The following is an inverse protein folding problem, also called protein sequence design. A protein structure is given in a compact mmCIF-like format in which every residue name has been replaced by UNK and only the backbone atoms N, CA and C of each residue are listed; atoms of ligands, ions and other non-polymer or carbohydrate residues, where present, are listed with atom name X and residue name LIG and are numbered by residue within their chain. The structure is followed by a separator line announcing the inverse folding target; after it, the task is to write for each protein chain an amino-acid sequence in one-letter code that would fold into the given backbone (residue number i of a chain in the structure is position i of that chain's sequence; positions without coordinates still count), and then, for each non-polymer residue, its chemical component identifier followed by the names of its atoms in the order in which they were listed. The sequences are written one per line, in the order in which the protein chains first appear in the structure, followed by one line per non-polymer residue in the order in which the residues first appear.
data_IF_559328613865
#
_entry.id   IF_559328613865
#
_cell.length_a   1.000
_cell.length_b   1.000
_cell.length_c   1.000
_cell.angle_alpha   90.00
_cell.angle_beta   90.00
_cell.angle_gamma   90.00
#
_symmetry.space_group_name_H-M   'P 1'
#
loop_
_entity.id
_entity.type
_entity.pdbx_description
1 polymer ?
#
# COMPACT_ATOMS: atom_id res chain seq x y z
N UNK A 1 38.46 57.82 -1.67
CA UNK A 1 37.53 58.33 -3.02
C UNK A 1 35.81 58.04 -2.37
N UNK A 2 35.33 59.45 -2.98
CA UNK A 2 34.03 59.96 -2.09
C UNK A 2 32.83 59.02 -2.75
N UNK A 3 32.08 58.74 -1.51
CA UNK A 3 30.80 58.49 -1.46
C UNK A 3 29.61 59.54 -2.65
N UNK A 4 28.71 59.02 -3.36
CA UNK A 4 28.20 60.10 -4.44
C UNK A 4 26.70 59.95 -3.91
N UNK A 5 26.07 60.32 -2.53
CA UNK A 5 24.87 60.77 -2.08
C UNK A 5 24.79 61.59 -1.43
N UNK A 6 25.02 62.78 -2.04
CA UNK A 6 24.98 64.16 -1.68
C UNK A 6 24.49 64.95 -3.01
N UNK A 7 23.71 65.02 -3.25
CA UNK A 7 22.86 66.27 -4.25
C UNK A 7 21.43 65.86 -5.06
N UNK A 8 20.52 66.72 -3.89
CA UNK A 8 19.33 67.13 -4.63
C UNK A 8 18.32 67.63 -3.49
N UNK A 9 18.95 68.83 -2.67
CA UNK A 9 17.86 69.02 -1.76
C UNK A 9 17.76 70.66 -2.03
N UNK A 10 17.42 71.53 -3.10
CA UNK A 10 17.41 72.95 -3.18
C UNK A 10 16.40 73.16 -4.06
N UNK A 11 15.60 74.47 -3.79
CA UNK A 11 14.66 75.09 -4.84
C UNK A 11 12.75 74.64 -4.61
N UNK A 12 12.37 74.86 -4.13
CA UNK A 12 11.20 75.00 -4.26
C UNK A 12 10.37 75.99 -3.02
N UNK A 13 10.12 77.42 -3.15
CA UNK A 13 9.75 78.64 -2.37
C UNK A 13 8.41 78.09 -2.26
N UNK A 14 7.74 78.46 -1.21
CA UNK A 14 6.56 78.56 -0.91
C UNK A 14 5.39 79.65 -1.95
N UNK A 15 4.28 79.45 -1.83
CA UNK A 15 2.69 80.43 -1.91
C UNK A 15 1.92 79.52 -2.62
N UNK A 16 1.11 79.55 -1.23
CA UNK A 16 -0.24 79.21 -1.81
C UNK A 16 -0.94 78.61 -0.34
N UNK A 17 -1.55 79.33 0.17
CA UNK A 17 -2.53 79.09 1.26
C UNK A 17 -3.63 77.94 1.07
N UNK A 18 -3.88 76.59 1.35
CA UNK A 18 -4.88 75.54 0.98
C UNK A 18 -4.64 74.69 1.96
N UNK A 19 -6.19 74.49 2.45
CA UNK A 19 -6.61 73.46 3.87
C UNK A 19 -5.52 71.93 3.22
N UNK A 20 -5.00 71.68 3.90
CA UNK A 20 -4.41 70.56 4.34
C UNK A 20 -5.36 69.16 4.92
N UNK A 21 -5.94 68.38 4.18
CA UNK A 21 -6.70 67.43 4.54
C UNK A 21 -5.70 66.36 4.77
N UNK A 22 -5.35 66.02 6.06
CA UNK A 22 -4.59 65.04 6.42
C UNK A 22 -5.00 63.38 6.01
N UNK A 23 -4.91 62.72 5.10
CA UNK A 23 -4.70 61.27 5.05
C UNK A 23 -4.09 60.46 6.29
N UNK A 24 -4.33 59.85 7.24
CA UNK A 24 -3.39 59.03 7.96
C UNK A 24 -3.90 57.83 7.06
N UNK A 25 -2.84 57.32 5.81
CA UNK A 25 -3.17 55.77 5.45
C UNK A 25 -2.27 55.10 7.04
N UNK A 26 -3.09 54.60 7.36
CA UNK A 26 -2.99 53.39 8.18
C UNK A 26 -2.61 52.31 7.46
N UNK A 27 -1.38 52.12 7.33
CA UNK A 27 -0.23 50.62 6.88
C UNK A 27 -0.82 49.88 8.16
N UNK A 28 -1.96 48.68 7.47
CA UNK A 28 -2.12 47.21 8.92
C UNK A 28 -1.06 46.76 8.29
N UNK A 29 -0.18 46.15 9.05
CA UNK A 29 0.77 45.68 9.09
C UNK A 29 -0.01 44.14 9.03
N UNK A 30 -0.47 43.32 8.24
CA UNK A 30 -1.11 42.35 8.45
C UNK A 30 0.19 40.92 8.79
N UNK A 31 0.57 40.74 9.85
CA UNK A 31 1.22 40.27 10.71
C UNK A 31 1.07 38.58 9.96
N UNK A 32 0.77 37.70 8.80
CA UNK A 32 0.54 36.64 8.96
C UNK A 32 1.05 35.49 9.46
N UNK A 33 0.22 35.07 10.85
CA UNK A 33 0.75 34.56 11.28
C UNK A 33 1.40 33.26 10.82
N UNK A 34 2.21 32.79 10.46
CA UNK A 34 2.74 31.27 9.82
C UNK A 34 2.26 29.93 11.09
N UNK A 35 0.60 29.72 10.21
CA UNK A 35 0.15 28.80 11.52
C UNK A 35 1.41 27.25 10.97
N UNK A 36 1.70 27.19 12.23
CA UNK A 36 2.81 26.24 11.47
C UNK A 36 2.06 24.73 11.35
N UNK A 37 2.57 24.15 10.32
CA UNK A 37 1.80 23.02 9.59
C UNK A 37 1.75 22.04 11.03
N UNK A 38 0.60 21.57 11.19
CA UNK A 38 0.79 20.25 12.17
C UNK A 38 1.18 19.14 12.32
N UNK A 39 2.05 19.53 12.85
CA UNK A 39 2.83 18.07 13.74
C UNK A 39 2.18 17.12 14.00
N UNK A 40 2.58 16.08 12.49
CA UNK A 40 2.04 14.68 12.60
C UNK A 40 2.63 13.79 14.02
N UNK A 41 2.17 13.28 14.48
CA UNK A 41 2.19 12.22 15.64
C UNK A 41 2.57 11.18 15.24
N UNK A 42 3.72 9.93 15.25
CA UNK A 42 3.31 8.62 15.13
C UNK A 42 2.82 8.26 16.56
N UNK A 43 2.47 7.07 16.50
CA UNK A 43 2.14 6.01 17.99
C UNK A 43 1.74 4.47 17.69
N UNK A 44 2.53 3.52 17.87
CA UNK A 44 2.39 2.55 18.21
C UNK A 44 1.31 1.90 19.22
N UNK A 45 0.30 1.28 18.02
CA UNK A 45 -1.01 1.42 19.08
C UNK A 45 -1.24 -0.30 19.24
N UNK A 46 -0.46 -1.22 19.05
CA UNK A 46 -0.47 -2.23 19.20
C UNK A 46 0.98 -2.84 19.13
N UNK A 47 1.78 -4.11 19.67
CA UNK A 47 2.92 -4.59 20.08
C UNK A 47 2.60 -6.06 19.72
N UNK A 48 2.90 -6.82 18.82
CA UNK A 48 2.85 -8.57 19.07
C UNK A 48 3.75 -8.60 19.94
N UNK A 49 3.50 -10.03 20.86
CA UNK A 49 4.07 -10.64 21.81
C UNK A 49 4.16 -12.12 20.54
N UNK A 50 4.31 -12.30 19.80
CA UNK A 50 4.75 -13.34 18.76
C UNK A 50 4.12 -14.90 19.98
N UNK A 51 2.87 -14.63 20.65
CA UNK A 51 2.23 -16.16 21.35
C UNK A 51 0.74 -15.92 20.81
N UNK A 52 0.16 -16.50 21.85
CA UNK A 52 -1.23 -16.27 20.67
C UNK A 52 -2.00 -15.32 20.24
N UNK A 53 -1.65 -13.90 20.41
CA UNK A 53 -1.87 -12.97 19.66
C UNK A 53 -1.72 -12.66 18.54
N UNK A 54 -0.83 -13.95 17.59
CA UNK A 54 0.17 -13.63 16.61
C UNK A 54 1.67 -12.90 16.41
N UNK A 55 1.82 -13.04 14.94
CA UNK A 55 3.00 -12.24 15.24
C UNK A 55 3.26 -12.00 13.45
N UNK A 56 4.26 -10.69 13.19
CA UNK A 56 4.94 -10.74 11.86
C UNK A 56 3.42 -10.48 11.09
N UNK A 57 3.16 -9.04 11.51
CA UNK A 57 1.68 -8.84 10.51
C UNK A 57 2.18 -8.11 9.30
N UNK A 58 2.19 -8.85 7.81
CA UNK A 58 2.89 -8.70 6.98
C UNK A 58 1.94 -7.63 5.67
N UNK A 59 0.77 -7.32 5.97
CA UNK A 59 -0.55 -7.09 5.16
C UNK A 59 -0.98 -5.43 5.75
N UNK A 60 -1.69 -4.99 4.95
CA UNK A 60 -2.36 -3.52 5.05
C UNK A 60 -3.13 -4.25 5.79
N UNK A 61 -3.97 -2.87 6.58
CA UNK A 61 -5.44 -2.81 7.64
C UNK A 61 -6.90 -2.66 6.71
N UNK A 62 -7.77 -3.42 7.26
CA UNK A 62 -9.06 -2.71 7.10
C UNK A 62 -9.70 -1.90 8.34
N UNK A 63 -10.34 -0.42 8.00
CA UNK A 63 -11.15 0.17 9.03
C UNK A 63 -12.51 -0.09 8.88
N UNK A 64 -13.18 0.24 10.33
CA UNK A 64 -14.14 0.39 10.37
C UNK A 64 -14.94 1.22 10.61
N UNK A 65 -16.43 1.51 10.48
CA UNK A 65 -16.67 3.41 11.55
C UNK A 65 -16.43 3.37 12.37
N UNK A 66 -16.10 1.97 13.53
CA UNK A 66 -15.85 2.67 15.00
C UNK A 66 -14.58 2.85 15.33
N UNK A 67 -13.48 3.02 14.09
CA UNK A 67 -12.43 3.06 14.25
C UNK A 67 -11.83 1.53 14.52
N UNK A 68 -12.30 1.03 14.74
CA UNK A 68 -11.30 -0.59 14.63
C UNK A 68 -10.68 -0.98 13.83
N UNK A 69 -9.34 -1.90 13.96
CA UNK A 69 -8.38 -2.17 12.95
C UNK A 69 -8.36 -3.55 12.59
N UNK A 70 -8.48 -4.20 11.18
CA UNK A 70 -8.04 -5.60 11.08
C UNK A 70 -7.46 -5.96 10.21
N UNK A 71 -6.66 -6.97 10.25
CA UNK A 71 -5.54 -7.40 9.93
C UNK A 71 -5.40 -8.37 10.05
N UNK A 72 -3.89 -9.55 9.33
CA UNK A 72 -3.29 -10.43 9.57
C UNK A 72 -1.99 -10.48 9.93
N UNK A 73 -1.43 -11.59 10.64
CA UNK A 73 -0.31 -11.77 10.72
C UNK A 73 0.17 -12.90 10.52
N UNK A 74 1.28 -13.42 10.27
CA UNK A 74 2.00 -14.48 9.20
C UNK A 74 1.81 -15.74 10.17
N UNK A 75 2.22 -15.41 11.39
CA UNK A 75 2.98 -16.55 12.04
C UNK A 75 2.09 -16.71 13.38
N UNK A 76 2.81 -17.23 14.73
CA UNK A 76 2.69 -17.65 15.63
C UNK A 76 0.43 -17.66 15.60
N UNK A 77 0.14 -16.97 16.92
CA UNK A 77 -1.25 -17.56 17.10
C UNK A 77 -1.58 -18.88 18.06
N UNK A 78 -2.38 -19.97 17.96
CA UNK A 78 -2.83 -20.51 18.76
C UNK A 78 -2.12 -21.96 18.32
N UNK A 79 -2.43 -22.12 16.84
CA UNK A 79 -1.31 -23.00 16.22
C UNK A 79 -0.54 -22.99 15.62
N UNK A 80 0.21 -21.54 15.83
CA UNK A 80 1.41 -21.40 14.94
C UNK A 80 1.63 -21.00 13.63
N UNK A 81 0.35 -20.89 12.80
CA UNK A 81 0.11 -20.40 11.37
C UNK A 81 -0.17 -19.34 11.13
N UNK A 82 -0.15 -18.23 12.12
CA UNK A 82 -1.06 -17.20 12.29
C UNK A 82 -2.52 -16.55 12.31
N UNK A 83 -2.93 -15.72 12.54
CA UNK A 83 -4.47 -15.19 12.95
C UNK A 83 -4.79 -14.38 12.19
N UNK A 84 -5.96 -13.90 12.20
CA UNK A 84 -6.85 -12.87 11.83
C UNK A 84 -7.31 -12.21 13.02
N UNK A 85 -6.63 -11.04 12.94
CA UNK A 85 -7.06 -9.88 14.52
C UNK A 85 -7.44 -8.66 14.14
N UNK A 86 -8.43 -8.23 15.27
CA UNK A 86 -8.61 -6.47 15.59
C UNK A 86 -8.34 -6.11 16.40
N UNK A 87 -8.03 -4.54 16.07
CA UNK A 87 -7.02 -3.23 17.12
C UNK A 87 -8.44 -2.48 17.73
N UNK A 88 -8.33 -2.29 18.56
CA UNK A 88 -9.93 -1.35 19.04
C UNK A 88 -8.90 0.31 19.09
N UNK A 89 -9.83 1.04 19.47
CA UNK A 89 -8.98 2.59 19.36
C UNK A 89 -8.13 3.09 20.10
N UNK A 90 -8.53 2.33 21.24
CA UNK A 90 -7.59 2.12 22.61
C UNK A 90 -6.48 1.03 22.57
N UNK A 91 -6.31 0.41 21.69
CA UNK A 91 -5.04 -0.27 21.62
C UNK A 91 -5.09 -1.56 21.82
N UNK A 92 -6.93 -2.18 22.36
CA UNK A 92 -6.74 -3.31 22.65
C UNK A 92 -6.44 -3.72 21.69
N UNK A 93 -5.96 -5.37 21.62
CA UNK A 93 -5.88 -6.46 20.46
C UNK A 93 -7.13 -7.59 21.24
N UNK A 94 -7.29 -8.29 19.80
CA UNK A 94 -8.34 -9.74 19.77
C UNK A 94 -8.33 -10.62 19.00
N UNK A 95 -7.55 -11.82 19.01
CA UNK A 95 -7.73 -12.47 18.07
C UNK A 95 -9.18 -13.26 17.75
N UNK A 96 -9.33 -13.14 16.04
CA UNK A 96 -10.73 -13.33 15.53
C UNK A 96 -10.76 -15.33 15.16
N UNK A 97 -9.37 -15.41 15.03
CA UNK A 97 -9.44 -16.57 14.55
C UNK A 97 -7.50 -17.13 14.35
N UNK A 98 -7.62 -18.09 14.63
CA UNK A 98 -5.84 -18.51 14.55
C UNK A 98 -6.25 -19.35 13.70
N UNK A 99 -5.47 -19.68 12.37
CA UNK A 99 -5.09 -20.51 11.63
C UNK A 99 -4.11 -21.65 11.83
N UNK A 100 -4.40 -22.74 10.70
CA UNK A 100 -4.08 -24.69 11.58
C UNK A 100 -5.13 -25.20 12.36
N UNK A 101 -6.12 -24.74 12.57
CA UNK A 101 -7.04 -26.01 13.06
C UNK A 101 -7.32 -26.74 12.52
N UNK A 102 -6.74 -27.87 12.11
CA UNK A 102 -7.14 -29.29 11.25
C UNK A 102 -6.31 -28.79 9.41
N UNK A 103 -6.74 -30.11 9.13
CA UNK A 103 -6.09 -30.13 7.85
C UNK A 103 -6.89 -29.48 6.48
N UNK A 104 -8.11 -28.82 7.03
CA UNK A 104 -8.47 -28.00 5.73
C UNK A 104 -8.52 -26.56 6.55
N UNK A 105 -8.09 -25.88 7.24
CA UNK A 105 -7.96 -24.58 7.41
C UNK A 105 -6.83 -24.06 6.59
N UNK A 106 -7.04 -23.11 6.53
CA UNK A 106 -5.54 -22.28 6.36
C UNK A 106 -4.67 -22.07 6.81
N UNK A 107 -2.98 -21.32 6.13
CA UNK A 107 -1.91 -21.34 6.82
C UNK A 107 -1.51 -20.35 6.15
N UNK A 108 -0.89 -19.13 7.34
CA UNK A 108 0.23 -18.04 6.35
C UNK A 108 -0.24 -16.96 5.86
N UNK A 109 -1.63 -16.25 6.27
CA UNK A 109 -2.30 -15.38 5.76
C UNK A 109 -1.40 -14.06 5.35
N UNK A 110 -0.50 -14.33 4.05
CA UNK A 110 -0.02 -12.98 3.71
C UNK A 110 -1.12 -12.40 3.02
N UNK A 111 -2.10 -12.25 2.66
CA UNK A 111 -2.89 -11.62 1.94
C UNK A 111 -3.91 -10.48 3.03
N UNK A 112 -4.12 -9.16 2.98
CA UNK A 112 -5.04 -8.31 3.46
C UNK A 112 -6.71 -8.63 3.70
N UNK A 113 -6.86 -7.99 4.41
CA UNK A 113 -8.27 -8.35 4.29
C UNK A 113 -9.55 -7.38 3.49
N UNK A 114 -10.91 -7.80 3.27
CA UNK A 114 -11.67 -6.78 3.01
C UNK A 114 -12.89 -7.30 3.34
N UNK A 115 -13.85 -5.88 3.91
CA UNK A 115 -14.74 -6.19 4.95
C UNK A 115 -16.06 -6.07 4.00
N UNK A 116 -17.47 -6.62 4.66
CA UNK A 116 -18.04 -6.58 3.95
C UNK A 116 -19.37 -5.25 4.75
N UNK A 117 -20.79 -4.90 4.36
CA UNK A 117 -21.24 -4.48 4.89
C UNK A 117 -22.07 -5.05 6.23
N UNK A 118 -21.74 -6.03 6.55
CA UNK A 118 -22.51 -6.87 7.67
C UNK A 118 -21.21 -7.24 8.56
N UNK A 119 -20.19 -6.82 8.52
CA UNK A 119 -19.04 -6.86 8.85
C UNK A 119 -18.29 -8.06 9.04
N UNK A 120 -18.39 -8.82 8.03
CA UNK A 120 -17.89 -10.31 7.77
C UNK A 120 -16.28 -9.82 7.21
N UNK A 121 -15.46 -10.63 7.63
CA UNK A 121 -13.94 -10.44 7.04
C UNK A 121 -13.82 -11.32 5.57
N UNK A 122 -12.97 -11.31 4.49
CA UNK A 122 -12.38 -12.06 4.05
C UNK A 122 -10.84 -11.77 3.96
N UNK A 123 -10.12 -13.21 3.45
CA UNK A 123 -8.66 -12.98 3.26
C UNK A 123 -8.46 -13.75 2.51
N UNK A 124 -7.08 -14.41 2.04
CA UNK A 124 -6.52 -15.53 1.53
C UNK A 124 -4.94 -16.33 2.54
N UNK A 125 -5.23 -17.30 2.64
CA UNK A 125 -3.62 -17.56 3.07
C UNK A 125 -3.17 -18.17 1.97
N UNK A 126 -1.57 -18.24 1.97
CA UNK A 126 -0.66 -18.45 1.40
C UNK A 126 -0.58 -20.43 1.14
N UNK A 127 -0.61 -20.97 2.23
CA UNK A 127 -0.82 -22.26 2.42
C UNK A 127 -2.04 -23.43 3.01
N UNK A 128 -2.22 -24.51 3.14
CA UNK A 128 -3.66 -25.13 3.78
C UNK A 128 -4.28 -25.53 2.82
N UNK A 129 -6.00 -25.65 3.27
CA UNK A 129 -6.91 -26.16 2.84
C UNK A 129 -6.46 -27.49 2.04
N UNK A 130 -5.93 -28.17 2.71
CA UNK A 130 -5.64 -30.02 2.96
C UNK A 130 -5.40 -30.79 1.47
N UNK A 131 -5.09 -29.73 0.09
CA UNK A 131 -5.27 -30.90 -1.09
C UNK A 131 -4.65 -29.69 -1.85
N UNK A 132 -4.15 -30.89 -3.14
CA UNK A 132 -3.14 -29.83 -3.75
C UNK A 132 -1.48 -30.42 -3.80
N UNK A 133 -0.85 -28.97 -2.94
CA UNK A 133 0.22 -29.05 -3.00
C UNK A 133 0.80 -29.64 -1.80
N UNK A 134 2.08 -30.00 -1.20
CA UNK A 134 2.57 -30.43 0.05
C UNK A 134 1.69 -30.16 1.11
N UNK A 135 1.80 -28.90 1.57
CA UNK A 135 1.01 -28.01 2.87
C UNK A 135 0.03 -27.42 2.24
N UNK A 136 -0.34 -27.84 1.28
CA UNK A 136 -1.85 -27.24 0.99
C UNK A 136 -1.77 -25.95 -0.30
N UNK A 137 -2.21 -25.48 -0.76
CA UNK A 137 -2.08 -24.81 -2.14
C UNK A 137 -2.49 -23.25 -1.53
N UNK A 138 -2.95 -23.46 -0.38
CA UNK A 138 -4.26 -21.73 0.19
C UNK A 138 -5.17 -21.85 0.33
N UNK A 139 -6.00 -20.96 0.53
CA UNK A 139 -7.71 -21.10 0.66
C UNK A 139 -8.35 -19.42 0.79
N UNK A 140 -9.17 -19.44 0.37
CA UNK A 140 -10.18 -17.82 0.69
C UNK A 140 -10.90 -18.57 1.64
N UNK A 141 -10.85 -17.87 2.89
CA UNK A 141 -11.26 -17.84 4.27
C UNK A 141 -12.60 -16.14 4.41
N UNK A 142 -13.71 -16.45 5.24
CA UNK A 142 -14.01 -15.93 5.91
C UNK A 142 -14.28 -16.34 7.38
N UNK A 143 -13.96 -15.31 7.97
CA UNK A 143 -14.50 -14.47 9.60
C UNK A 143 -15.88 -13.93 9.69
N UNK A 144 -16.41 -14.53 10.20
CA UNK A 144 -18.03 -13.66 10.33
C UNK A 144 -17.58 -12.86 11.53
N UNK A 145 -19.03 -12.04 12.69
CA UNK A 145 -18.63 -11.15 13.73
C UNK A 145 -18.72 -11.94 14.77
N UNK A 146 -18.46 -12.54 14.62
CA UNK A 146 -18.88 -13.63 15.86
C UNK A 146 -17.14 -14.26 16.28
N UNK A 147 -16.17 -14.28 15.08
CA UNK A 147 -15.48 -14.99 14.77
C UNK A 147 -15.20 -16.21 14.70
N UNK A 148 -16.14 -17.06 13.83
CA UNK A 148 -16.30 -18.12 12.69
C UNK A 148 -15.70 -18.22 11.80
N UNK A 149 -14.48 -18.60 11.43
CA UNK A 149 -14.18 -18.95 10.01
C UNK A 149 -14.84 -20.16 9.15
N UNK A 150 -15.42 -19.89 7.97
CA UNK A 150 -15.59 -20.94 6.78
C UNK A 150 -14.35 -20.64 5.78
N UNK A 151 -13.57 -21.35 5.02
CA UNK A 151 -13.19 -21.84 4.36
C UNK A 151 -14.11 -21.56 3.00
N UNK A 152 -13.76 -20.52 2.11
CA UNK A 152 -15.17 -20.72 0.80
C UNK A 152 -14.22 -21.67 -0.61
N UNK A 153 -13.25 -21.47 -0.37
CA UNK A 153 -12.44 -21.94 -1.67
C UNK A 153 -10.61 -22.82 -0.72
N UNK A 154 -10.84 -24.17 -1.41
CA UNK A 154 -9.75 -24.35 -0.90
C UNK A 154 -8.91 -24.71 -2.42
N UNK A 155 -7.87 -24.07 -3.03
CA UNK A 155 -6.73 -23.87 -4.20
C UNK A 155 -6.57 -25.76 -4.18
N UNK A 156 -6.45 -25.82 -5.48
CA UNK A 156 -6.02 -27.59 -5.72
C UNK A 156 -4.86 -27.44 -6.78
N UNK A 157 -4.44 -26.29 -6.82
CA UNK A 157 -3.27 -25.93 -8.20
C UNK A 157 -3.56 -26.67 -9.02
N UNK A 158 -2.51 -26.92 -9.71
CA UNK A 158 -1.98 -27.98 -11.34
C UNK A 158 -2.59 -27.00 -12.02
N UNK A 159 -2.90 -27.66 -13.32
CA UNK A 159 -3.49 -26.35 -14.64
C UNK A 159 -4.73 -25.53 -14.70
N UNK A 160 -5.54 -26.23 -13.58
CA UNK A 160 -7.55 -26.04 -13.57
C UNK A 160 -7.24 -24.89 -12.58
N UNK A 161 -6.76 -24.98 -11.31
CA UNK A 161 -7.19 -24.56 -10.63
C UNK A 161 -5.69 -23.15 -9.96
N UNK A 162 -5.55 -22.20 -9.62
CA UNK A 162 -4.61 -21.99 -8.61
C UNK A 162 -3.87 -22.11 -7.55
N UNK A 163 -2.57 -21.23 -7.22
CA UNK A 163 -2.11 -21.81 -5.91
C UNK A 163 -1.32 -20.68 -5.10
N UNK A 164 -0.97 -20.64 -3.95
CA UNK A 164 -0.14 -19.81 -3.55
C UNK A 164 -1.16 -18.70 -3.51
N UNK A 165 -1.90 -18.05 -3.15
CA UNK A 165 -2.93 -16.64 -3.13
C UNK A 165 -2.44 -15.83 -2.43
N UNK A 166 -1.26 -14.95 -2.34
CA UNK A 166 -0.56 -14.28 -1.75
C UNK A 166 -1.48 -12.77 -1.35
N UNK A 167 -1.80 -12.32 -2.55
CA UNK A 167 -2.44 -10.83 -2.20
C UNK A 167 -3.59 -11.13 -1.42
N UNK A 168 -3.98 -9.80 -1.24
CA UNK A 168 -5.34 -9.68 -0.50
C UNK A 168 -6.51 -9.64 -1.82
N UNK A 169 -7.57 -9.74 -1.36
CA UNK A 169 -9.34 -10.21 -1.93
C UNK A 169 -9.69 -8.37 -2.48
N UNK A 170 -10.52 -8.41 -3.50
CA UNK A 170 -11.42 -7.46 -4.03
C UNK A 170 -12.69 -7.63 -3.72
N UNK A 171 -13.26 -7.01 -2.70
CA UNK A 171 -14.69 -7.47 -2.87
C UNK A 171 -15.93 -6.37 -3.45
N UNK A 172 -16.52 -7.12 -4.63
CA UNK A 172 -17.17 -5.90 -5.70
C UNK A 172 -18.79 -6.73 -5.35
N UNK A 173 -20.02 -6.55 -5.13
CA UNK A 173 -20.90 -6.83 -5.43
C UNK A 173 -21.29 -8.16 -4.87
N UNK A 174 -20.42 -8.75 -4.01
CA UNK A 174 -20.99 -10.13 -3.53
C UNK A 174 -20.07 -11.22 -4.10
N UNK A 175 -19.20 -10.37 -4.59
CA UNK A 175 -17.83 -11.47 -5.10
C UNK A 175 -16.67 -10.71 -5.01
N UNK A 176 -16.00 -12.07 -4.15
CA UNK A 176 -14.40 -11.48 -4.84
C UNK A 176 -13.28 -12.06 -5.37
N UNK A 177 -12.69 -10.83 -5.55
CA UNK A 177 -11.46 -11.06 -7.14
C UNK A 177 -10.22 -11.34 -6.15
N UNK A 178 -9.45 -11.76 -7.01
CA UNK A 178 -7.93 -12.28 -6.33
C UNK A 178 -7.06 -12.67 -7.59
N UNK A 179 -5.58 -12.56 -6.97
CA UNK A 179 -4.93 -13.75 -7.70
C UNK A 179 -3.98 -14.53 -6.77
N UNK A 180 -3.59 -15.54 -7.82
CA UNK A 180 -2.81 -16.73 -7.51
C UNK A 180 -1.15 -16.31 -7.87
N UNK A 181 -0.17 -16.76 -7.04
CA UNK A 181 1.04 -16.34 -7.50
C UNK A 181 1.33 -17.52 -8.34
N UNK A 182 0.87 -18.93 -8.35
CA UNK A 182 1.70 -19.55 -9.46
C UNK A 182 0.44 -20.73 -10.24
N UNK A 183 0.65 -21.57 -10.43
CA UNK A 183 -0.04 -22.92 -10.94
C UNK A 183 -1.39 -22.37 -12.17
N UNK A 184 -2.17 -22.68 -12.29
CA UNK A 184 -2.99 -22.30 -13.60
C UNK A 184 -2.52 -23.09 -14.66
N UNK A 185 -3.36 -22.56 -15.74
CA UNK A 185 -2.63 -23.58 -17.15
C UNK A 185 -1.03 -23.54 -18.00
N UNK A 186 -0.14 -22.11 -17.58
CA UNK A 186 1.15 -22.17 -17.90
C UNK A 186 1.99 -22.22 -16.49
N UNK A 187 1.44 -22.16 -15.14
CA UNK A 187 2.10 -22.45 -14.00
C UNK A 187 2.96 -20.82 -13.62
N UNK A 188 2.09 -19.81 -13.88
CA UNK A 188 2.56 -18.44 -13.48
C UNK A 188 1.37 -17.61 -13.09
N UNK A 189 0.53 -18.47 -12.19
CA UNK A 189 -0.74 -17.92 -11.69
C UNK A 189 -1.93 -17.58 -12.34
N UNK A 190 -2.99 -17.33 -11.58
CA UNK A 190 -4.07 -17.19 -12.32
C UNK A 190 -4.71 -15.45 -11.53
N UNK A 191 -5.45 -15.07 -12.72
CA UNK A 191 -6.88 -14.16 -11.96
C UNK A 191 -8.46 -14.85 -11.48
N UNK A 192 -9.28 -14.97 -10.17
CA UNK A 192 -10.16 -15.68 -9.98
C UNK A 192 -11.36 -14.69 -9.83
N UNK A 193 -12.45 -15.19 -9.78
CA UNK A 193 -13.81 -14.52 -8.86
C UNK A 193 -13.95 -15.62 -8.18
N UNK A 194 -14.59 -15.31 -7.39
CA UNK A 194 -15.11 -16.16 -5.75
C UNK A 194 -16.50 -16.13 -5.19
N UNK A 195 -17.18 -16.24 -5.73
CA UNK A 195 -18.88 -15.79 -4.87
C UNK A 195 -18.17 -16.06 -3.39
N UNK A 196 -19.33 -14.89 -2.76
CA UNK A 196 -19.35 -15.42 -1.07
C UNK A 196 -19.96 -16.62 -0.86
N UNK A 197 -20.21 -17.29 -1.94
CA UNK A 197 -20.83 -18.80 -1.50
C UNK A 197 -19.94 -19.62 -1.95
N UNK A 198 -19.00 -19.55 -2.20
CA UNK A 198 -18.02 -20.50 -2.77
C UNK A 198 -17.42 -20.74 -4.04
N UNK A 199 -18.50 -20.28 -4.87
CA UNK A 199 -18.62 -20.97 -6.54
C UNK A 199 -16.79 -19.67 -6.99
N UNK A 200 -15.97 -20.63 -7.33
CA UNK A 200 -15.09 -20.31 -8.36
C UNK A 200 -14.98 -20.19 -9.59
N UNK A 201 -14.18 -19.31 -10.17
CA UNK A 201 -14.41 -19.15 -11.67
C UNK A 201 -13.18 -18.31 -11.79
N UNK A 202 -11.93 -19.34 -13.10
CA UNK A 202 -10.85 -18.51 -13.45
C UNK A 202 -11.32 -17.64 -14.71
N UNK A 203 -10.27 -16.21 -14.31
CA UNK A 203 -11.00 -15.30 -15.23
C UNK A 203 -9.62 -15.35 -16.05
N UNK A 204 -8.64 -15.37 -15.37
CA UNK A 204 -7.15 -15.51 -16.03
C UNK A 204 -6.43 -16.13 -16.11
N UNK A 205 -5.76 -16.94 -17.43
CA UNK A 205 -4.72 -17.52 -16.71
C UNK A 205 -3.43 -17.13 -16.97
N UNK A 206 -2.36 -16.91 -16.07
CA UNK A 206 -1.04 -15.97 -16.87
C UNK A 206 0.00 -17.06 -17.48
N UNK A 207 0.11 -16.50 -18.78
CA UNK A 207 1.15 -17.03 -19.52
C UNK A 207 2.25 -16.65 -20.06
N UNK A 208 3.22 -15.33 -18.91
CA UNK A 208 4.19 -14.97 -19.14
C UNK A 208 4.56 -14.27 -20.52
N UNK A 209 5.83 -14.07 -20.77
CA UNK A 209 6.12 -13.39 -22.15
C UNK A 209 6.03 -12.25 -22.40
N UNK A 210 6.24 -11.84 -23.41
CA UNK A 210 5.75 -9.85 -23.87
C UNK A 210 4.41 -9.57 -24.13
N UNK A 211 3.37 -10.70 -23.84
CA UNK A 211 2.29 -9.80 -23.87
C UNK A 211 1.00 -10.21 -22.94
N UNK A 212 1.84 -10.82 -21.62
CA UNK A 212 1.26 -11.01 -20.56
C UNK A 212 2.20 -11.17 -19.12
N UNK A 213 1.39 -11.02 -18.43
CA UNK A 213 2.26 -10.83 -17.05
C UNK A 213 2.68 -12.30 -16.38
N UNK A 214 3.23 -12.33 -15.36
CA UNK A 214 3.98 -13.59 -14.76
C UNK A 214 3.58 -13.92 -13.32
N UNK A 215 3.29 -14.28 -12.65
CA UNK A 215 3.62 -14.18 -10.91
C UNK A 215 2.98 -13.00 -10.14
N UNK A 216 1.46 -12.90 -10.57
CA UNK A 216 0.90 -11.63 -9.57
C UNK A 216 0.99 -11.98 -7.81
N UNK A 217 2.21 -11.13 -7.59
CA UNK A 217 2.25 -11.63 -5.71
C UNK A 217 1.07 -10.70 -5.00
N UNK A 218 2.04 -9.36 -4.80
CA UNK A 218 1.18 -8.60 -3.80
C UNK A 218 0.56 -8.24 -3.83
N UNK A 219 0.32 -7.69 -4.71
CA UNK A 219 -1.23 -6.43 -5.31
C UNK A 219 -2.33 -7.07 -5.27
N UNK A 220 -3.07 -6.81 -4.61
CA UNK A 220 -4.68 -6.83 -4.50
C UNK A 220 -5.19 -5.93 -5.93
N UNK A 221 -6.31 -6.61 -6.47
CA UNK A 221 -6.87 -6.32 -7.81
C UNK A 221 -8.09 -4.86 -7.60
N UNK A 222 -7.35 -4.02 -8.20
CA UNK A 222 -8.68 -2.54 -8.36
C UNK A 222 -9.53 -2.33 -9.83
N UNK A 223 -11.06 -2.13 -9.36
CA UNK A 223 -11.65 -2.44 -9.99
C UNK A 223 -12.41 -1.08 -10.46
N UNK A 224 -12.67 -0.79 -12.25
CA UNK A 224 -12.92 0.30 -12.66
C UNK A 224 -14.32 0.42 -12.52
N UNK A 225 -15.75 1.63 -12.96
CA UNK A 225 -17.11 1.46 -13.21
C UNK A 225 -17.04 0.81 -13.84
N UNK A 226 -16.71 -0.05 -14.60
CA UNK A 226 -17.31 -0.89 -16.06
C UNK A 226 -16.72 -1.95 -16.02
N UNK A 227 -16.25 -2.36 -14.89
CA UNK A 227 -16.01 -3.72 -14.18
C UNK A 227 -14.58 -4.41 -14.72
N UNK A 228 -14.04 -3.25 -15.37
CA UNK A 228 -12.82 -4.29 -15.52
C UNK A 228 -11.51 -4.03 -14.33
N UNK A 229 -11.21 -5.49 -14.63
CA UNK A 229 -9.66 -5.40 -13.66
C UNK A 229 -8.38 -5.05 -13.96
N UNK A 230 -7.75 -4.16 -12.98
CA UNK A 230 -6.85 -3.75 -13.01
C UNK A 230 -5.49 -4.23 -11.85
N UNK A 231 -4.41 -4.96 -12.51
CA UNK A 231 -3.80 -4.82 -11.48
C UNK A 231 -1.99 -5.27 -12.24
N UNK A 232 -0.98 -5.44 -11.14
CA UNK A 232 0.30 -5.75 -11.34
C UNK A 232 1.05 -7.06 -11.78
N UNK A 233 1.85 -7.49 -12.45
CA UNK A 233 2.85 -9.03 -12.34
C UNK A 233 3.96 -8.32 -12.23
N UNK A 234 4.57 -9.45 -11.67
CA UNK A 234 6.02 -8.84 -11.03
C UNK A 234 6.76 -9.23 -11.96
N UNK A 235 6.68 -10.27 -13.35
CA UNK A 235 7.31 -10.88 -14.56
C UNK A 235 6.41 -10.44 -15.74
N UNK A 236 7.25 -11.01 -16.62
CA UNK A 236 6.22 -10.76 -17.86
C UNK A 236 6.51 -9.52 -18.27
N UNK A 237 6.02 -9.14 -19.85
CA UNK A 237 6.09 -8.06 -20.64
C UNK A 237 7.42 -8.07 -21.50
N UNK A 238 7.54 -6.88 -22.11
CA UNK A 238 8.86 -6.81 -23.08
C UNK A 238 10.22 -7.48 -22.85
N UNK A 239 10.42 -7.11 -21.34
CA UNK A 239 11.83 -7.21 -21.07
C UNK A 239 11.63 -7.94 -20.05
N UNK A 240 10.81 -8.53 -19.06
CA UNK A 240 10.28 -9.17 -18.59
C UNK A 240 10.25 -9.45 -17.00
N UNK A 241 10.65 -7.43 -16.60
CA UNK A 241 10.58 -6.92 -15.38
C UNK A 241 9.71 -6.20 -14.61
N UNK A 242 8.31 -7.11 -15.61
CA UNK A 242 6.64 -7.06 -14.61
C UNK A 242 5.99 -5.84 -15.93
N UNK A 243 4.63 -6.39 -14.98
CA UNK A 243 3.59 -5.34 -16.00
C UNK A 243 2.44 -4.77 -15.37
N UNK A 244 1.95 -3.92 -16.06
CA UNK A 244 0.84 -3.28 -15.46
C UNK A 244 -0.60 -3.41 -16.57
N UNK A 245 -1.53 -4.41 -15.99
CA UNK A 245 -2.41 -4.93 -16.77
C UNK A 245 -4.15 -4.22 -17.00
N UNK A 246 -4.86 -4.47 -18.03
CA UNK A 246 -6.40 -4.67 -17.28
C UNK A 246 -6.90 -5.86 -18.15
N UNK A 247 -7.90 -6.29 -17.29
CA UNK A 247 -8.32 -7.50 -17.47
C UNK A 247 -10.04 -7.07 -17.55
N UNK A 248 -10.80 -7.28 -18.89
CA UNK A 248 -12.01 -6.55 -19.20
C UNK A 248 -12.80 -7.66 -18.37
N UNK A 249 -14.25 -6.90 -18.30
CA UNK A 249 -14.97 -8.28 -18.48
C UNK A 249 -15.41 -9.06 -19.03
N UNK A 250 -15.16 -9.16 -20.84
CA UNK A 250 -14.62 -10.13 -21.11
C UNK A 250 -13.62 -11.29 -21.42
N UNK A 251 -13.23 -10.86 -20.00
CA UNK A 251 -11.77 -11.77 -19.84
C UNK A 251 -10.57 -11.62 -20.80
N UNK A 252 -10.83 -10.48 -21.60
CA UNK A 252 -9.49 -10.33 -22.58
C UNK A 252 -8.25 -9.72 -21.25
N UNK A 253 -7.64 -10.45 -21.29
CA UNK A 253 -6.48 -9.39 -20.43
C UNK A 253 -5.47 -8.42 -21.79
N UNK A 254 -5.26 -7.83 -20.69
CA UNK A 254 -4.52 -6.17 -22.37
C UNK A 254 -3.08 -5.53 -21.21
N UNK A 255 -1.85 -5.95 -21.45
CA UNK A 255 -0.79 -4.83 -20.78
C UNK A 255 -0.96 -3.50 -20.93
N UNK A 256 -0.90 -2.63 -20.59
CA UNK A 256 -0.92 -1.02 -20.49
C UNK A 256 0.19 -0.94 -20.50
N UNK A 257 1.32 -1.27 -19.91
CA UNK A 257 2.98 -0.82 -19.94
C UNK A 257 3.19 -2.22 -19.17
N UNK A 258 4.62 -2.40 -19.66
CA UNK A 258 5.91 -3.21 -20.07
C UNK A 258 6.96 -2.68 -19.14
N UNK A 259 6.95 -2.95 -17.78
CA UNK A 259 8.22 -1.73 -17.33
C UNK A 259 9.45 -2.58 -17.68
N UNK A 260 10.78 -1.46 -18.23
CA UNK A 260 12.04 -2.10 -18.89
C UNK A 260 13.07 -2.41 -17.99
N UNK A 261 12.85 -1.79 -16.81
CA UNK A 261 14.15 -1.69 -15.39
C UNK A 261 15.21 -1.06 -15.90
N UNK A 262 16.33 -1.07 -15.34
CA UNK A 262 17.33 -0.22 -15.51
C UNK A 262 17.07 1.20 -14.75
N UNK A 263 17.85 2.15 -14.90
CA UNK A 263 18.24 3.83 -14.16
C UNK A 263 16.79 4.42 -14.55
N UNK A 264 16.16 4.36 -15.59
CA UNK A 264 15.00 5.04 -15.93
C UNK A 264 13.65 4.66 -15.72
N UNK A 265 13.71 3.39 -15.24
CA UNK A 265 12.18 2.64 -15.12
C UNK A 265 12.38 1.93 -13.98
N UNK A 266 11.11 1.51 -13.61
CA UNK A 266 11.10 0.49 -12.40
C UNK A 266 10.95 -1.08 -13.16
N UNK A 267 11.11 -1.96 -11.96
CA UNK A 267 11.16 -3.69 -12.27
C UNK A 267 10.18 -4.06 -11.33
N UNK A 268 9.58 -5.17 -11.61
CA UNK A 268 9.25 -5.59 -10.84
C UNK A 268 7.71 -5.42 -9.80
N UNK A 269 6.98 -4.66 -10.51
CA UNK A 269 5.85 -3.64 -9.90
C UNK A 269 5.31 -4.93 -8.85
N UNK A 270 4.98 -4.30 -7.38
CA UNK A 270 3.80 -4.81 -6.45
C UNK A 270 3.05 -4.03 -5.69
N UNK A 271 2.04 -4.47 -4.98
CA UNK A 271 0.96 -3.86 -4.09
C UNK A 271 0.20 -3.35 -5.67
N UNK A 272 -1.00 -3.21 -4.31
CA UNK A 272 -2.07 -2.69 -5.30
C UNK A 272 -2.35 -1.37 -6.41
N UNK A 273 -2.21 -1.42 -7.27
CA UNK A 273 -2.49 0.20 -8.28
C UNK A 273 -3.66 0.87 -7.34
N UNK A 274 -3.24 1.87 -6.87
CA UNK A 274 -4.58 3.52 -7.10
C UNK A 274 -4.58 3.98 -8.34
N UNK A 275 -5.97 4.14 -8.64
CA UNK A 275 -6.57 5.05 -9.59
C UNK A 275 -7.47 6.20 -9.10
N UNK A 276 -6.99 7.24 -10.22
CA UNK A 276 -7.88 8.82 -10.08
C UNK A 276 -8.89 8.71 -10.40
N UNK A 277 -9.69 10.00 -10.38
CA UNK A 277 -10.86 10.28 -11.02
C UNK A 277 -10.99 10.32 -12.50
N UNK A 278 -9.50 10.21 -13.37
CA UNK A 278 -9.26 10.57 -14.40
C UNK A 278 -8.95 9.27 -14.92
N UNK A 279 -8.51 8.28 -14.58
CA UNK A 279 -8.37 6.98 -14.61
C UNK A 279 -6.84 7.05 -15.11
N UNK A 280 -6.50 7.70 -14.42
CA UNK A 280 -4.75 7.14 -14.27
C UNK A 280 -4.58 6.76 -12.87
N UNK A 281 -3.33 5.58 -13.51
CA UNK A 281 -2.53 4.88 -12.15
C UNK A 281 -1.69 4.93 -11.68
N UNK A 282 -1.81 4.87 -10.84
CA UNK A 282 -0.41 5.17 -9.78
C UNK A 282 0.05 3.51 -8.51
N UNK A 283 1.48 3.48 -9.11
CA UNK A 283 1.76 2.31 -7.80
C UNK A 283 3.08 2.47 -7.47
N UNK A 284 4.05 1.08 -7.18
CA UNK A 284 5.27 0.55 -7.28
C UNK A 284 6.21 -0.15 -7.85
N UNK A 285 7.30 0.30 -8.01
CA UNK A 285 8.01 -0.91 -8.86
C UNK A 285 9.57 -0.99 -7.07
N UNK A 286 9.60 -2.50 -7.00
CA UNK A 286 10.38 -2.34 -6.03
C UNK A 286 11.63 -2.53 -6.03
N UNK A 287 11.97 -2.43 -7.41
CA UNK A 287 13.16 -2.57 -7.72
C UNK A 287 13.86 -1.47 -9.13
N UNK A 288 14.93 -0.97 -9.24
CA UNK A 288 15.49 -0.71 -10.33
C UNK A 288 15.07 0.99 -10.52
N UNK A 289 15.50 1.87 -11.40
CA UNK A 289 15.39 2.95 -11.15
C UNK A 289 16.94 3.84 -10.84
N UNK A 290 16.89 4.95 -10.59
CA UNK A 290 18.01 5.70 -10.71
C UNK A 290 19.39 5.10 -9.85
N UNK A 291 18.60 4.64 -8.56
CA UNK A 291 19.94 3.80 -7.60
C UNK A 291 19.34 2.97 -7.34
N UNK A 292 18.28 1.62 -8.16
CA UNK A 292 18.08 0.52 -8.04
C UNK A 292 17.47 0.50 -6.43
N UNK A 293 16.94 1.23 -5.99
CA UNK A 293 16.33 1.07 -4.81
C UNK A 293 14.39 1.23 -5.46
N UNK A 294 13.86 0.96 -6.03
CA UNK A 294 12.57 0.92 -6.39
C UNK A 294 11.92 2.66 -7.09
N UNK A 295 10.86 2.53 -7.31
CA UNK A 295 9.96 3.70 -7.90
C UNK A 295 8.97 3.94 -7.44
N UNK A 296 8.42 5.15 -7.53
CA UNK A 296 6.82 5.36 -7.90
C UNK A 296 6.67 5.87 -9.01
N UNK A 297 5.64 5.25 -9.28
CA UNK A 297 4.85 5.17 -10.88
C UNK A 297 3.64 6.25 -10.93
N UNK A 298 3.42 6.86 -12.11
CA UNK A 298 1.96 6.78 -12.47
C UNK A 298 2.22 6.67 -14.08
N UNK A 299 0.77 5.58 -14.86
CA UNK A 299 0.32 5.48 -15.97
C UNK A 299 -0.93 6.52 -16.25
N UNK A 300 -0.77 7.50 -17.28
CA UNK A 300 -1.73 7.78 -17.51
C UNK A 300 -2.75 6.88 -18.87
N UNK A 301 -4.25 7.81 -19.30
CA UNK A 301 -4.84 6.58 -20.10
C UNK A 301 -4.31 6.64 -21.57
N UNK A 302 -3.30 7.43 -21.80
CA UNK A 302 -2.34 7.19 -22.90
C UNK A 302 -1.58 6.10 -22.78
N UNK A 303 -1.46 5.76 -22.01
CA UNK A 303 -0.07 4.68 -21.01
C UNK A 303 0.99 4.78 -21.45
N UNK A 304 1.27 6.21 -21.11
CA UNK A 304 2.22 6.98 -21.25
C UNK A 304 3.01 6.99 -19.36
N UNK A 305 3.79 6.25 -19.21
CA UNK A 305 4.59 6.11 -17.98
C UNK A 305 5.23 7.53 -17.30
N UNK A 306 5.49 7.51 -16.08
CA UNK A 306 6.29 8.53 -15.68
C UNK A 306 6.67 8.64 -14.13
N UNK A 307 8.61 8.08 -13.89
CA UNK A 307 8.29 7.83 -12.58
C UNK A 307 8.31 9.38 -11.96
N UNK A 308 7.29 9.29 -10.95
CA UNK A 308 7.26 10.42 -9.91
C UNK A 308 8.68 10.27 -8.71
N UNK A 309 8.68 9.67 -8.14
CA UNK A 309 10.34 9.44 -7.60
C UNK A 309 10.40 7.91 -7.52
N UNK A 310 12.19 8.25 -7.61
CA UNK A 310 13.28 6.93 -7.86
C UNK A 310 13.41 7.16 -5.91
N UNK A 311 13.68 6.05 -5.28
CA UNK A 311 14.26 5.74 -4.35
C UNK A 311 15.82 5.59 -4.22
N UNK A 312 16.10 6.28 -2.87
CA UNK A 312 17.85 6.00 -2.74
C UNK A 312 18.47 5.73 -1.95
N UNK A 313 16.88 5.35 -0.82
CA UNK A 313 17.95 4.86 0.47
C UNK A 313 18.74 5.58 1.08
N UNK A 314 19.27 4.89 1.84
CA UNK A 314 20.17 5.95 3.33
C UNK A 314 19.51 6.49 4.38
N UNK A 315 19.65 7.99 4.94
CA UNK A 315 18.81 8.51 6.14
C UNK A 315 17.74 9.45 5.49
N UNK A 316 17.65 9.56 4.31
CA UNK A 316 16.71 10.56 3.92
C UNK A 316 15.52 10.14 2.72
N UNK A 317 15.38 9.05 2.72
CA UNK A 317 14.94 8.74 1.52
C UNK A 317 14.73 6.76 2.06
N UNK A 318 13.43 6.55 0.95
CA UNK A 318 13.23 4.90 1.40
C UNK A 318 13.61 3.92 0.36
N UNK A 319 13.32 2.53 0.82
CA UNK A 319 13.95 1.59 -0.37
C UNK A 319 13.19 0.55 -0.16
N UNK A 320 12.63 0.05 -1.40
CA UNK A 320 11.79 -1.24 -1.77
C UNK A 320 10.77 -0.84 -1.66
N UNK A 321 9.77 -0.38 -1.95
CA UNK A 321 8.68 0.05 -2.11
C UNK A 321 7.69 -1.17 -2.34
N UNK A 322 7.38 -2.00 -1.11
CA UNK A 322 6.62 -2.92 -1.77
C UNK A 322 4.97 -3.47 -1.74
N UNK A 323 4.77 -2.49 -0.79
CA UNK A 323 3.40 -1.88 -1.09
C UNK A 323 2.75 -0.78 -1.85
N UNK A 324 1.17 -1.26 -2.30
CA UNK A 324 0.79 -0.21 -3.00
C UNK A 324 0.82 1.37 -2.87
N UNK A 325 0.14 2.32 -2.94
CA UNK A 325 0.26 3.40 -2.60
C UNK A 325 -1.33 4.05 -2.26
N UNK A 326 -1.73 4.71 -1.20
CA UNK A 326 -2.90 5.30 -1.05
C UNK A 326 -2.54 6.77 -1.55
N UNK A 327 -4.26 7.17 -2.65
CA UNK A 327 -4.40 8.41 -2.88
C UNK A 327 -5.17 8.94 -2.43
N UNK A 328 -4.80 10.43 -2.38
CA UNK A 328 -5.37 11.43 -1.88
C UNK A 328 -6.16 12.04 -2.62
N UNK A 329 -7.39 13.35 -2.45
CA UNK A 329 -8.34 13.78 -3.32
C UNK A 329 -7.27 15.18 -3.83
N UNK A 330 -5.92 15.36 -3.70
CA UNK A 330 -4.57 16.35 -3.90
C UNK A 330 -4.19 15.46 -4.94
N UNK A 331 -4.42 14.15 -5.11
CA UNK A 331 -3.23 13.56 -5.97
C UNK A 331 -1.66 13.17 -5.35
N UNK A 332 -1.87 13.34 -3.90
CA UNK A 332 -0.92 13.31 -3.56
C UNK A 332 -0.87 11.58 -2.64
N UNK A 333 0.01 10.77 -2.81
CA UNK A 333 0.31 9.40 -3.03
C UNK A 333 1.08 9.07 -1.50
N UNK A 334 0.76 8.08 -0.63
CA UNK A 334 0.95 7.67 0.33
C UNK A 334 1.59 6.14 0.25
N UNK A 335 3.01 5.68 1.06
CA UNK A 335 3.38 4.46 1.02
C UNK A 335 4.24 4.51 2.53
N UNK A 336 4.72 3.25 2.02
CA UNK A 336 5.69 2.75 2.81
C UNK A 336 6.97 2.37 2.35
N UNK A 337 7.96 2.66 2.70
CA UNK A 337 9.06 1.34 1.94
C UNK A 337 9.61 0.28 3.22
N UNK A 338 10.05 -0.26 2.42
CA UNK A 338 10.82 -1.97 3.28
C UNK A 338 12.00 -1.31 4.22
N UNK A 339 12.60 -0.43 3.59
CA UNK A 339 14.46 0.05 4.15
C UNK A 339 14.68 1.38 3.71
N UNK A 340 15.81 1.84 4.50
CA UNK A 340 15.52 2.94 4.47
C UNK A 340 15.12 3.78 6.02
N UNK A 341 15.33 5.16 5.83
CA UNK A 341 15.21 6.24 6.73
C UNK A 341 16.89 6.00 7.75
N UNK A 342 18.31 5.54 7.57
CA UNK A 342 19.07 5.79 8.21
C UNK A 342 19.86 4.20 8.20
N UNK A 343 20.51 3.49 9.15
CA UNK A 343 21.68 2.17 9.19
C UNK A 343 20.97 1.50 10.09
N UNK A 344 19.88 1.80 11.03
CA UNK A 344 18.88 0.99 12.10
C UNK A 344 18.85 -0.24 10.50
N UNK A 345 18.56 -1.31 11.73
CA UNK A 345 17.43 -2.94 11.32
C UNK A 345 18.45 -3.46 10.22
N UNK A 346 19.60 -4.23 10.30
CA UNK A 346 20.64 -5.29 9.76
C UNK A 346 21.82 -4.05 8.87
N UNK A 347 21.65 -2.78 9.14
CA UNK A 347 22.63 -1.65 8.03
C UNK A 347 21.90 -0.85 6.63
N UNK A 348 20.29 -1.66 6.29
CA UNK A 348 19.49 -0.75 5.42
C UNK A 348 18.78 0.15 5.58
N UNK A 349 18.76 0.20 7.04
CA UNK A 349 17.38 0.62 7.79
C UNK A 349 16.45 0.83 7.95
N UNK A 350 15.27 0.84 8.77
CA UNK A 350 14.07 -0.12 9.13
C UNK A 350 12.92 0.20 8.50
N UNK A 351 13.12 1.26 7.86
CA UNK A 351 11.70 1.46 6.87
C UNK A 351 11.28 2.97 7.02
N UNK A 352 10.61 3.51 6.06
CA UNK A 352 9.80 4.87 6.03
C UNK A 352 8.06 4.77 5.86
N UNK A 353 7.42 5.62 6.27
CA UNK A 353 6.14 5.95 5.61
C UNK A 353 6.19 7.61 5.05
N UNK A 354 6.00 7.54 3.78
CA UNK A 354 6.30 8.64 2.80
C UNK A 354 5.22 8.91 2.80
N UNK A 355 5.18 10.29 1.32
CA UNK A 355 4.31 11.11 0.77
C UNK A 355 4.63 11.73 -0.41
N UNK A 356 4.19 11.44 -1.50
CA UNK A 356 4.92 11.62 -2.89
C UNK A 356 3.43 12.48 -3.28
N UNK A 357 4.00 14.12 -3.51
CA UNK A 357 2.94 14.82 -3.92
C UNK A 357 2.65 14.60 -5.52
N UNK A 358 1.69 15.02 -6.04
CA UNK A 358 1.19 14.94 -7.59
C UNK A 358 2.32 15.56 -8.46
N UNK A 359 3.60 16.36 -8.24
CA UNK A 359 4.49 16.95 -9.11
C UNK A 359 5.99 15.94 -8.44
N UNK A 360 5.74 14.72 -7.82
CA UNK A 360 6.94 13.94 -7.38
C UNK A 360 7.62 14.68 -6.32
N UNK A 361 7.72 15.17 -4.99
CA UNK A 361 8.03 15.80 -4.10
C UNK A 361 7.98 15.14 -3.04
N UNK A 362 8.74 13.99 -2.62
CA UNK A 362 8.91 12.90 -1.27
C UNK A 362 9.04 14.07 -0.15
N UNK A 363 8.26 13.75 0.51
CA UNK A 363 8.22 13.79 2.71
C UNK A 363 7.90 12.29 3.29
N UNK A 364 9.19 12.51 3.76
CA UNK A 364 8.80 11.51 5.07
C UNK A 364 8.27 11.97 5.91
N UNK A 365 7.48 11.02 6.03
CA UNK A 365 6.52 10.92 7.46
C UNK A 365 6.72 10.65 8.65
N UNK A 366 7.50 9.38 8.55
CA UNK A 366 8.27 8.78 9.44
C UNK A 366 9.45 7.98 8.99
N UNK A 367 10.00 7.61 9.83
CA UNK A 367 11.10 6.67 10.05
C UNK A 367 11.15 5.86 11.13
N UNK A 368 11.18 4.47 10.74
CA UNK A 368 10.90 3.45 11.64
C UNK A 368 12.34 3.83 12.37
N UNK A 369 12.06 3.36 13.76
CA UNK A 369 13.09 2.55 14.60
C UNK A 369 12.74 1.64 15.07
N UNK A 370 13.70 0.51 15.14
CA UNK A 370 13.52 -1.00 15.31
C UNK A 370 12.72 -1.27 16.97
N UNK A 371 12.77 -0.27 17.50
CA UNK A 371 11.86 -0.47 19.16
C UNK A 371 10.24 -0.07 18.95
N UNK A 372 10.05 0.72 18.25
CA UNK A 372 8.68 1.06 17.91
C UNK A 372 8.01 0.06 16.25
N UNK A 373 8.91 -0.57 15.61
CA UNK A 373 8.53 -1.17 14.21
C UNK A 373 9.44 -1.01 13.28
N UNK A 374 9.58 -1.95 12.34
CA UNK A 374 10.62 -2.23 11.41
C UNK A 374 9.87 -3.42 10.38
N UNK A 375 10.55 -2.56 8.54
CA UNK A 375 9.93 -3.44 7.74
C UNK A 375 8.91 -3.03 7.68
N UNK A 376 7.95 -2.20 7.06
CA UNK A 376 6.37 -2.13 6.67
C UNK A 376 6.89 -2.97 5.11
N UNK A 377 5.67 -3.56 5.45
CA UNK A 377 5.00 -4.54 4.31
C UNK A 377 4.18 -4.01 3.30
N UNK A 378 3.04 -3.65 4.74
CA UNK A 378 1.61 -3.33 4.30
C UNK A 378 0.93 -2.34 3.62
N UNK A 379 -0.42 -2.34 2.80
CA UNK A 379 -0.59 -0.83 2.48
C UNK A 379 -1.02 -0.09 3.69
N UNK A 380 -0.31 1.18 3.47
CA UNK A 380 -0.71 2.68 3.92
C UNK A 380 -2.18 2.69 3.68
N UNK A 381 -3.28 2.55 5.13
CA UNK A 381 -4.33 3.54 4.60
C UNK A 381 -4.65 4.30 5.68
N UNK A 382 -5.55 5.19 4.86
CA UNK A 382 -5.91 7.07 5.23
C UNK A 382 -7.21 6.63 5.72
N UNK A 383 -7.67 7.79 7.23
CA UNK A 383 -8.78 7.72 6.87
C UNK A 383 -9.58 9.42 6.44
N UNK A 384 -11.17 9.63 6.55
CA UNK A 384 -11.32 11.28 6.35
C UNK A 384 -10.39 12.70 6.72
N UNK A 385 -10.27 12.37 8.53
CA UNK A 385 -9.05 13.07 9.05
C UNK A 385 -7.94 13.17 8.52
N UNK A 386 -6.71 12.65 7.85
CA UNK A 386 -5.99 11.59 7.05
C UNK A 386 -4.85 11.63 8.00
N UNK A 387 -5.56 10.80 8.56
CA UNK A 387 -4.94 9.89 9.55
C UNK A 387 -4.05 8.66 8.77
N UNK A 388 -3.25 8.27 8.86
CA UNK A 388 -2.56 6.98 8.73
C UNK A 388 -2.28 5.49 9.16
N UNK A 389 -2.50 5.05 8.89
CA UNK A 389 -2.21 3.27 9.75
C UNK A 389 -1.47 2.67 8.54
N UNK A 390 -1.12 1.19 9.41
CA UNK A 390 -0.26 0.29 9.25
C UNK A 390 -0.06 -0.68 9.94
N UNK A 391 0.91 -1.00 9.81
CA UNK A 391 1.38 -2.42 9.90
C UNK A 391 3.24 -2.65 9.85
N UNK A 392 4.34 -2.92 11.15
CA UNK A 392 5.42 -3.10 10.98
C UNK A 392 5.49 -4.59 10.72
N UNK A 393 6.28 -5.18 9.77
CA UNK A 393 6.25 -7.11 10.15
C UNK A 393 7.27 -6.96 11.21
N UNK A 394 8.09 -6.47 11.27
CA UNK A 394 9.39 -6.53 12.61
C UNK A 394 9.23 -5.57 13.67
N UNK A 395 9.77 -5.18 14.59
CA UNK A 395 10.36 -4.20 15.60
C UNK A 395 9.25 -4.26 16.81
N UNK A 396 9.19 -3.48 17.95
CA UNK A 396 8.70 -4.11 18.62
C UNK A 396 9.12 -4.18 19.91
N UNK A 397 9.19 -4.39 20.79
CA UNK A 397 9.50 -5.21 22.25
C UNK A 397 8.43 -6.82 22.15
N UNK A 398 8.77 -7.61 21.70
CA UNK A 398 9.73 -8.84 21.44
C UNK A 398 10.22 -8.81 20.11
N UNK A 399 10.00 -7.91 19.21
CA UNK A 399 10.66 -8.24 17.81
C UNK A 399 9.58 -8.68 16.93
N UNK A 400 8.44 -8.76 17.23
CA UNK A 400 7.15 -9.60 16.51
C UNK A 400 5.78 -8.62 15.48
N UNK A 401 6.63 -7.51 15.15
CA UNK A 401 6.10 -6.27 14.44
C UNK A 401 4.48 -5.35 15.53
N UNK A 402 4.29 -4.42 14.94
CA UNK A 402 3.64 -3.36 15.19
C UNK A 402 2.34 -3.44 14.48
N UNK A 403 1.23 -2.71 15.33
CA UNK A 403 0.25 -1.86 14.35
C UNK A 403 0.48 -0.09 15.04
N UNK A 404 0.46 0.86 14.03
CA UNK A 404 0.91 2.10 14.09
C UNK A 404 -0.13 3.19 13.32
N UNK A 405 0.08 4.42 13.89
CA UNK A 405 -0.82 5.28 13.58
C UNK A 405 0.01 6.78 13.39
N UNK A 406 -0.38 7.24 12.21
CA UNK A 406 0.41 8.94 12.21
C UNK A 406 -0.88 9.55 12.06
N UNK A 407 -1.05 10.36 13.28
CA UNK A 407 -2.35 11.37 13.34
C UNK A 407 -1.43 13.00 12.35
N UNK A 408 -2.61 13.58 11.30
CA UNK A 408 -2.58 14.87 10.88
C UNK A 408 -2.10 15.76 11.83
#
# INVERSE_FOLDING_TARGET
MKNPLQYWVSRMRLRGAGVALAFVVVLGLRVAVAQSAPTRTFKVLYTFQGSSDGGEPYAGLVRDSASNLYGTAISSGAFGWGVVFKVNPSGTETVLHSFGDGSKDGRTPYGGLVRDKAGNLYGTTYEGGGIGCVDGCGTVFKVDTTGTETVLHSFAGGTTDGCFPYAGLLLKAGNLYGTTQACGASSYGTVFRLSTSGKETILHNFAGGTADGANPLYGSLLMDTKGALYGVAQYGGTSNQGVVYKLNPSRVLRVLYSFAGGTTDGCNPDGTPAMDTLGNLYGTAVACGSSNMGIVWKLNQSRKEKVLHNFAGGAKDGADPIAGVTLDANGNLYGDTQYGGGTGCFGTGCGTVYKVSATGKLTLLHIFVGSEGALPFGSVIRDTNGNLYGTAFLGGTPDWGTVWRITK
#
